data_IF_726777647828
#
_entry.id   IF_726777647828
#
_cell.length_a   1.000
_cell.length_b   1.000
_cell.length_c   1.000
_cell.angle_alpha   90.00
_cell.angle_beta   90.00
_cell.angle_gamma   90.00
#
_symmetry.space_group_name_H-M   'P 1'
#
loop_
_entity.id
_entity.type
_entity.pdbx_description
1 polymer ?
#
# COMPACT_ATOMS: atom_id res chain seq x y z
N UNK A 1 63.99 18.75 0.71
CA UNK A 1 62.75 19.91 0.61
C UNK A 1 61.82 19.10 -0.29
N UNK A 2 60.81 18.10 0.24
CA UNK A 2 60.00 17.66 -0.32
C UNK A 2 58.79 17.07 0.07
N UNK A 3 58.63 18.18 0.91
CA UNK A 3 56.82 17.81 1.70
C UNK A 3 55.98 18.50 1.21
N UNK A 4 56.16 19.93 0.39
CA UNK A 4 54.91 20.19 0.10
C UNK A 4 54.21 19.72 -0.96
N UNK A 5 54.46 19.00 -1.75
CA UNK A 5 53.50 18.28 -3.05
C UNK A 5 52.33 17.43 -2.43
N UNK A 6 52.78 16.30 -1.31
CA UNK A 6 52.43 15.59 -0.56
C UNK A 6 50.99 16.14 0.59
N UNK A 7 51.20 17.18 0.79
CA UNK A 7 50.08 17.88 1.49
C UNK A 7 49.21 18.33 0.74
N UNK A 8 49.19 18.53 -0.12
CA UNK A 8 48.37 19.37 -1.01
C UNK A 8 47.55 17.91 -1.79
N UNK A 9 48.04 17.24 -2.19
CA UNK A 9 47.09 15.87 -2.54
C UNK A 9 46.47 14.97 -1.58
N UNK A 10 46.71 14.75 0.17
CA UNK A 10 46.35 14.57 1.47
C UNK A 10 45.21 15.76 1.90
N UNK A 11 44.98 17.05 1.17
CA UNK A 11 43.86 17.23 1.57
C UNK A 11 42.84 17.17 0.44
N UNK A 12 43.14 17.52 -0.47
CA UNK A 12 42.17 17.00 -2.05
C UNK A 12 41.78 15.76 -1.53
N UNK A 13 42.27 14.56 -1.26
CA UNK A 13 42.08 13.32 -0.94
C UNK A 13 41.04 13.25 0.00
N UNK A 14 40.99 13.39 1.40
CA UNK A 14 40.28 14.38 2.97
C UNK A 14 39.25 14.94 1.92
N UNK A 15 39.12 15.83 1.14
CA UNK A 15 37.93 16.73 1.04
C UNK A 15 37.30 15.84 -0.24
N UNK A 16 37.49 15.09 -1.09
CA UNK A 16 36.46 14.25 -1.81
C UNK A 16 35.96 12.78 -1.08
N UNK A 17 37.22 12.26 0.59
CA UNK A 17 36.30 11.17 1.31
C UNK A 17 35.12 11.87 1.81
N UNK A 18 35.54 12.93 2.47
CA UNK A 18 34.55 14.10 3.26
C UNK A 18 32.80 14.21 1.98
N UNK A 19 33.56 14.56 1.32
CA UNK A 19 31.87 14.60 0.31
C UNK A 19 31.33 13.13 -0.09
N UNK A 20 31.40 11.97 -0.30
CA UNK A 20 31.31 11.01 -0.36
C UNK A 20 30.83 10.42 1.33
N UNK A 21 31.49 10.90 2.18
CA UNK A 21 30.97 10.65 3.29
C UNK A 21 29.56 10.79 3.72
N UNK A 22 29.67 12.44 3.45
CA UNK A 22 28.44 13.32 3.33
C UNK A 22 27.49 12.95 2.72
N UNK A 23 27.34 12.68 1.46
CA UNK A 23 26.56 12.11 0.65
C UNK A 23 25.73 10.57 1.38
N UNK A 24 26.45 9.79 1.43
CA UNK A 24 26.26 8.32 1.66
C UNK A 24 25.12 8.70 3.49
N UNK A 25 25.49 10.06 3.86
CA UNK A 25 25.18 9.64 5.40
C UNK A 25 23.71 10.67 4.93
N UNK A 26 23.73 11.51 3.86
CA UNK A 26 22.53 12.25 3.74
C UNK A 26 21.53 11.27 3.20
N UNK A 27 21.75 10.33 2.13
CA UNK A 27 21.03 9.11 1.84
C UNK A 27 20.41 8.35 2.78
N UNK A 28 21.33 8.15 3.72
CA UNK A 28 21.43 7.23 5.24
C UNK A 28 20.27 7.50 5.58
N UNK A 29 19.98 8.70 6.05
CA UNK A 29 19.23 9.37 6.57
C UNK A 29 17.99 9.81 6.14
N UNK A 30 17.94 9.93 4.78
CA UNK A 30 16.80 10.05 4.17
C UNK A 30 16.20 8.55 4.00
N UNK A 31 16.55 7.23 4.17
CA UNK A 31 15.96 6.35 4.05
C UNK A 31 15.77 5.69 5.40
N UNK A 32 16.19 6.29 6.38
CA UNK A 32 16.17 6.20 7.67
C UNK A 32 14.88 7.07 8.11
N UNK A 33 14.63 7.99 8.00
CA UNK A 33 13.14 8.84 8.48
C UNK A 33 12.10 8.00 7.24
N UNK A 34 12.29 7.66 6.23
CA UNK A 34 10.99 7.17 5.31
C UNK A 34 10.94 5.93 6.24
N UNK A 35 11.67 4.96 6.63
CA UNK A 35 11.45 3.67 6.98
C UNK A 35 10.71 3.90 8.53
N UNK A 36 10.61 5.02 9.24
CA UNK A 36 10.58 5.64 10.50
C UNK A 36 9.15 6.14 10.45
N UNK A 37 8.63 6.32 8.80
CA UNK A 37 7.24 6.84 8.97
C UNK A 37 6.30 5.66 8.45
N UNK A 38 7.11 4.37 7.61
CA UNK A 38 6.46 3.35 7.29
C UNK A 38 5.94 2.56 8.11
N UNK A 39 7.05 2.06 8.89
CA UNK A 39 6.97 0.87 9.89
C UNK A 39 5.60 1.37 11.32
N UNK A 40 5.08 2.71 11.58
CA UNK A 40 4.31 2.75 12.41
C UNK A 40 3.29 2.70 11.37
N UNK A 41 2.85 3.04 10.55
CA UNK A 41 1.80 3.08 9.62
C UNK A 41 1.70 1.36 9.28
N UNK A 42 2.36 0.75 9.04
CA UNK A 42 2.52 -0.58 8.77
C UNK A 42 1.69 -1.40 10.00
N UNK A 43 2.45 -1.18 11.09
CA UNK A 43 1.71 -1.00 12.50
C UNK A 43 0.44 -1.29 13.02
N UNK A 44 0.13 0.20 12.46
CA UNK A 44 -1.14 0.87 12.57
C UNK A 44 -2.28 -0.13 11.75
N UNK A 45 -1.91 -0.13 10.48
CA UNK A 45 -2.77 -0.95 9.48
C UNK A 45 -2.72 -2.21 10.12
N UNK A 46 -1.99 -3.30 10.63
CA UNK A 46 -1.73 -4.81 11.22
C UNK A 46 -3.07 -4.86 12.21
N UNK A 47 -2.72 -3.53 13.51
CA UNK A 47 -3.42 -3.33 14.51
C UNK A 47 -5.17 -3.17 13.77
N UNK A 48 -5.09 -2.37 13.24
CA UNK A 48 -6.87 -2.07 12.30
C UNK A 48 -7.50 -3.05 11.70
N UNK A 49 -6.30 -4.24 11.14
CA UNK A 49 -7.02 -5.03 10.98
C UNK A 49 -7.58 -6.00 11.97
N UNK A 50 -6.44 -6.26 12.83
CA UNK A 50 -7.50 -6.93 14.88
C UNK A 50 -8.21 -6.28 15.00
N UNK A 51 -9.22 -5.02 14.66
CA UNK A 51 -10.40 -4.94 15.08
C UNK A 51 -11.54 -5.15 14.02
N UNK A 52 -11.31 -5.48 13.04
CA UNK A 52 -12.74 -6.03 11.84
C UNK A 52 -12.90 -7.46 12.44
N UNK A 53 -14.14 -7.38 13.36
CA UNK A 53 -15.22 -8.18 13.40
C UNK A 53 -15.76 -8.92 12.09
N UNK A 54 -15.87 -10.44 12.06
CA UNK A 54 -16.60 -11.08 11.11
C UNK A 54 -18.04 -10.42 11.16
N UNK A 55 -18.59 -9.31 11.70
CA UNK A 55 -20.22 -8.97 12.02
C UNK A 55 -19.89 -7.87 10.42
N UNK A 56 -19.14 -7.14 10.58
CA UNK A 56 -18.08 -6.16 9.64
C UNK A 56 -18.17 -6.21 8.41
N UNK A 57 -17.14 -7.78 8.47
CA UNK A 57 -17.20 -8.62 6.88
C UNK A 57 -18.47 -9.35 6.31
N UNK A 58 -19.28 -9.63 7.53
CA UNK A 58 -20.94 -10.17 6.94
C UNK A 58 -21.57 -8.81 6.06
N UNK A 59 -21.46 -7.64 6.58
CA UNK A 59 -22.22 -6.65 6.36
C UNK A 59 -21.73 -5.92 5.07
N UNK A 60 -20.23 -5.89 4.85
CA UNK A 60 -19.65 -6.09 4.05
C UNK A 60 -20.04 -6.79 2.56
N UNK A 61 -20.11 -7.60 2.55
CA UNK A 61 -20.64 -8.71 1.79
C UNK A 61 -22.02 -8.83 1.51
N UNK A 62 -22.72 -8.52 2.14
CA UNK A 62 -24.48 -8.09 2.27
C UNK A 62 -24.73 -6.95 1.19
N UNK A 63 -24.00 -6.01 0.76
CA UNK A 63 -24.43 -5.21 -0.05
C UNK A 63 -24.87 -5.41 -1.58
N UNK A 64 -25.41 -5.38 -1.81
CA UNK A 64 -26.38 -5.25 -3.80
C UNK A 64 -25.36 -4.62 -4.12
N UNK A 65 -25.64 -3.25 -4.20
CA UNK A 65 -24.98 -1.93 -3.91
C UNK A 65 -23.87 -1.30 -2.96
N UNK A 66 -22.44 -1.49 -3.27
CA UNK A 66 -21.59 -1.12 -1.99
C UNK A 66 -21.43 0.03 -2.70
N UNK A 67 -21.48 1.17 -1.95
CA UNK A 67 -20.49 2.45 -1.74
C UNK A 67 -19.44 2.59 -2.54
N UNK A 68 -19.39 3.79 -3.89
CA UNK A 68 -18.24 3.70 -4.35
C UNK A 68 -16.42 3.43 -3.34
N UNK A 69 -16.68 4.09 -2.41
CA UNK A 69 -15.36 4.17 -1.48
C UNK A 69 -15.03 2.24 -1.04
N UNK A 70 -16.13 1.67 -0.47
CA UNK A 70 -16.15 0.05 -0.49
C UNK A 70 -15.74 -0.74 -1.60
N UNK A 71 -15.86 -0.41 -2.73
CA UNK A 71 -16.03 -0.96 -4.02
C UNK A 71 -14.32 -0.84 -3.88
N UNK A 72 -13.43 0.69 -4.14
CA UNK A 72 -12.43 1.07 -4.40
C UNK A 72 -11.65 0.23 -3.06
N UNK A 73 -11.75 -0.04 -2.20
CA UNK A 73 -11.27 -0.11 -1.04
C UNK A 73 -11.05 -2.06 -1.13
N UNK A 74 -12.44 -2.64 -1.53
CA UNK A 74 -12.31 -3.95 -1.95
C UNK A 74 -11.37 -4.63 -3.05
N UNK A 75 -11.54 -3.56 -4.05
CA UNK A 75 -10.64 -3.52 -5.13
C UNK A 75 -9.09 -3.69 -4.87
N UNK A 76 -8.48 -2.61 -4.54
CA UNK A 76 -7.56 -2.08 -4.34
C UNK A 76 -6.46 -3.70 -3.50
N UNK A 77 -7.94 -4.05 -2.59
CA UNK A 77 -7.31 -5.56 -1.50
C UNK A 77 -6.95 -6.73 -2.88
N UNK A 78 -8.37 -7.16 -3.46
CA UNK A 78 -8.19 -7.50 -4.63
C UNK A 78 -6.55 -7.58 -5.67
N UNK A 79 -6.45 -6.73 -6.07
CA UNK A 79 -5.10 -6.14 -6.54
C UNK A 79 -3.72 -6.53 -6.01
N UNK A 80 -3.43 -6.25 -4.52
CA UNK A 80 -2.64 -6.73 -3.36
C UNK A 80 -2.49 -8.62 -3.52
N UNK A 81 -3.49 -8.96 -3.43
CA UNK A 81 -3.75 -10.50 -3.53
C UNK A 81 -3.38 -10.69 -4.90
N UNK A 82 -3.03 -10.13 -6.08
CA UNK A 82 -2.95 -10.79 -6.89
C UNK A 82 -4.98 -11.70 -7.80
N UNK A 83 -5.10 -10.96 -7.29
CA UNK A 83 -7.05 -11.49 -7.94
C UNK A 83 -7.67 -10.87 -9.00
N UNK A 84 -7.82 -11.70 -9.60
CA UNK A 84 -8.40 -11.38 -11.71
C UNK A 84 -9.69 -10.06 -11.37
N UNK A 85 -9.92 -9.48 -11.51
CA UNK A 85 -11.52 -9.38 -12.21
C UNK A 85 -12.00 -10.05 -13.10
N UNK A 86 -13.62 -10.31 -12.50
CA UNK A 86 -14.49 -10.76 -13.97
C UNK A 86 -15.12 -9.78 -14.74
N UNK A 87 -14.87 -10.23 -16.02
CA UNK A 87 -15.32 -9.37 -17.07
C UNK A 87 -16.97 -8.72 -16.99
N UNK A 88 -17.70 -8.19 -16.74
CA UNK A 88 -18.70 -8.26 -16.66
C UNK A 88 -19.60 -6.81 -18.13
N UNK A 89 -20.35 -6.75 -18.00
CA UNK A 89 -21.25 -6.10 -18.94
C UNK A 89 -21.39 -4.45 -17.90
N UNK A 90 -21.05 -3.32 -18.59
CA UNK A 90 -21.10 -1.80 -17.94
C UNK A 90 -22.73 -2.17 -17.62
N UNK A 91 -22.76 -1.82 -16.40
CA UNK A 91 -24.17 -1.61 -15.29
C UNK A 91 -24.98 0.03 -15.53
N UNK A 92 -23.60 0.57 -16.44
CA UNK A 92 -24.89 1.73 -16.43
C UNK A 92 -25.17 1.85 -18.00
N UNK A 93 -25.24 0.55 -18.72
CA UNK A 93 -25.84 0.35 -20.01
C UNK A 93 -25.31 0.79 -21.42
N UNK A 94 -23.53 1.07 -21.01
CA UNK A 94 -23.36 1.39 -22.10
C UNK A 94 -22.73 0.29 -23.31
N UNK A 95 -23.47 -0.97 -22.69
CA UNK A 95 -23.04 -2.43 -23.71
C UNK A 95 -21.43 -2.77 -23.63
N UNK A 96 -20.16 -1.65 -23.01
CA UNK A 96 -18.85 -2.16 -22.46
C UNK A 96 -18.81 -3.40 -21.67
N UNK A 97 -17.67 -4.04 -22.06
CA UNK A 97 -17.07 -4.93 -20.97
C UNK A 97 -16.18 -4.19 -20.18
N UNK A 98 -16.92 -4.37 -19.08
CA UNK A 98 -15.55 -3.45 -17.74
C UNK A 98 -15.38 -4.81 -16.78
N UNK A 99 -14.11 -4.32 -16.16
CA UNK A 99 -13.63 -5.22 -15.14
C UNK A 99 -14.14 -4.92 -13.68
N UNK A 100 -14.47 -5.78 -13.24
CA UNK A 100 -15.20 -5.72 -12.11
C UNK A 100 -15.21 -6.79 -10.83
N UNK A 101 -14.07 -6.05 -9.87
CA UNK A 101 -13.55 -6.87 -8.54
C UNK A 101 -14.62 -7.19 -7.67
N UNK A 102 -15.89 -7.01 -7.90
CA UNK A 102 -16.80 -6.76 -6.41
C UNK A 102 -17.05 -8.20 -6.54
N UNK A 103 -17.63 -9.39 -7.03
CA UNK A 103 -17.76 -10.59 -7.42
C UNK A 103 -16.56 -11.56 -6.79
N UNK A 104 -14.79 -11.22 -6.94
CA UNK A 104 -13.99 -11.59 -6.97
C UNK A 104 -13.70 -11.21 -5.29
N UNK A 105 -14.50 -9.54 -4.76
CA UNK A 105 -14.32 -9.26 -3.36
C UNK A 105 -14.82 -10.09 -2.62
N UNK A 106 -15.75 -10.44 -2.60
CA UNK A 106 -16.79 -10.83 -1.81
C UNK A 106 -16.44 -12.54 -1.60
N UNK A 107 -15.75 -13.15 -2.43
CA UNK A 107 -15.13 -14.41 -2.07
C UNK A 107 -13.80 -14.18 -1.51
N UNK A 108 -13.04 -13.16 -1.63
CA UNK A 108 -12.27 -13.01 -0.55
C UNK A 108 -12.37 -12.52 0.78
N UNK A 109 -13.62 -11.97 0.74
CA UNK A 109 -14.36 -11.89 2.42
C UNK A 109 -15.29 -13.19 2.68
N UNK A 110 -15.57 -13.87 2.12
CA UNK A 110 -16.10 -15.00 2.25
C UNK A 110 -15.11 -15.77 3.06
N UNK A 111 -13.93 -16.18 2.98
CA UNK A 111 -12.73 -16.64 3.61
C UNK A 111 -12.71 -16.55 5.30
N UNK A 112 -12.84 -17.51 6.00
CA UNK A 112 -12.43 -17.37 7.45
C UNK A 112 -11.21 -17.26 7.41
N UNK A 113 -10.35 -17.36 7.08
CA UNK A 113 -8.78 -16.58 7.30
C UNK A 113 -8.35 -15.49 6.39
N UNK A 114 -9.18 -14.56 5.85
CA UNK A 114 -9.25 -13.56 4.97
C UNK A 114 -8.18 -12.31 6.10
N UNK A 115 -8.52 -11.82 6.75
CA UNK A 115 -7.64 -11.33 8.25
C UNK A 115 -6.84 -12.18 7.97
N UNK A 116 -6.34 -12.94 8.61
CA UNK A 116 -5.34 -13.90 8.95
C UNK A 116 -4.20 -13.57 7.49
N UNK A 117 -4.55 -14.19 6.33
CA UNK A 117 -4.11 -13.91 5.32
C UNK A 117 -3.43 -12.35 4.97
N UNK A 118 -4.00 -11.37 5.55
CA UNK A 118 -3.64 -9.88 5.27
C UNK A 118 -2.78 -9.91 5.86
N UNK A 119 -2.45 -10.38 7.29
CA UNK A 119 -1.46 -9.89 8.12
C UNK A 119 -0.09 -10.65 7.93
N UNK A 120 -0.64 -11.97 7.65
CA UNK A 120 0.46 -12.77 7.19
C UNK A 120 1.04 -12.84 5.25
N UNK A 121 0.99 -11.80 4.72
CA UNK A 121 0.98 -11.44 3.55
C UNK A 121 2.31 -10.86 3.35
N UNK A 122 3.02 -11.59 2.58
CA UNK A 122 4.35 -11.81 1.92
C UNK A 122 4.87 -10.12 1.27
N UNK A 123 4.82 -8.82 1.98
CA UNK A 123 5.35 -7.76 1.49
C UNK A 123 6.81 -7.51 0.77
N UNK A 124 7.49 -8.22 1.29
CA UNK A 124 8.58 -8.37 0.97
C UNK A 124 9.18 -8.94 -0.58
N UNK A 125 7.86 -9.62 -0.95
CA UNK A 125 7.89 -9.91 -2.53
C UNK A 125 7.02 -9.84 -3.27
N UNK A 126 6.33 -8.74 -3.23
CA UNK A 126 4.99 -8.24 -3.71
C UNK A 126 5.35 -7.86 -5.46
N UNK A 127 4.72 -8.15 -6.18
CA UNK A 127 5.36 -8.11 -7.85
C UNK A 127 5.40 -6.68 -7.95
N UNK A 128 6.18 -6.25 -8.94
CA UNK A 128 6.41 -5.09 -8.88
C UNK A 128 4.92 -3.91 -9.73
N UNK A 129 4.10 -4.82 -10.72
CA UNK A 129 3.32 -4.45 -11.33
C UNK A 129 2.29 -4.46 -10.34
N UNK A 130 2.09 -5.25 -9.08
CA UNK A 130 0.89 -4.44 -8.48
C UNK A 130 1.38 -3.39 -7.53
N UNK A 131 2.03 -3.38 -7.12
CA UNK A 131 3.25 -2.04 -6.58
C UNK A 131 2.62 -0.65 -7.00
N UNK A 132 3.00 -0.66 -8.61
CA UNK A 132 3.22 -0.08 -9.49
C UNK A 132 1.12 0.14 -9.46
N UNK A 133 0.66 -0.62 -9.90
CA UNK A 133 -1.12 -0.85 -9.85
C UNK A 133 -1.32 0.09 -8.38
N UNK A 134 -1.14 -0.10 -7.33
CA UNK A 134 -1.68 0.56 -5.87
C UNK A 134 -1.42 2.17 -5.83
N UNK A 135 -0.03 2.27 -6.61
CA UNK A 135 0.48 3.94 -6.00
C UNK A 135 -0.03 4.58 -7.32
N UNK A 136 -0.19 3.96 -8.44
CA UNK A 136 -0.97 4.61 -9.67
C UNK A 136 -2.27 4.73 -9.92
N UNK A 137 -3.34 3.86 -9.44
CA UNK A 137 -4.52 4.03 -9.66
C UNK A 137 -5.33 4.27 -7.79
N UNK A 138 -4.78 3.88 -6.87
CA UNK A 138 -5.35 3.96 -5.49
C UNK A 138 -4.92 5.04 -5.13
N UNK A 139 -3.96 4.85 -4.56
CA UNK A 139 -3.17 5.96 -3.83
C UNK A 139 -2.64 7.64 -3.74
N UNK A 140 -2.66 7.16 -5.47
CA UNK A 140 -2.84 8.68 -6.15
C UNK A 140 -4.44 9.13 -6.19
N UNK A 141 -5.32 8.28 -5.66
CA UNK A 141 -6.57 9.38 -5.95
C UNK A 141 -7.16 9.66 -4.22
N UNK A 142 -7.62 10.60 -4.41
CA UNK A 142 -8.54 11.58 -2.95
C UNK A 142 -9.06 10.88 -2.29
N UNK A 143 -10.10 10.03 -3.04
CA UNK A 143 -11.41 9.44 -2.46
C UNK A 143 -10.60 8.02 -1.56
N UNK A 144 -9.57 7.56 -2.28
CA UNK A 144 -8.80 6.80 -1.44
C UNK A 144 -8.19 7.12 -0.29
N UNK A 145 -8.98 7.61 0.93
CA UNK A 145 -8.17 7.75 1.90
C UNK A 145 -8.87 6.79 3.41
N UNK A 146 -8.12 6.21 4.61
CA UNK A 146 -8.30 5.87 5.20
C UNK A 146 -9.49 6.76 5.88
N UNK A 147 -9.44 8.12 6.49
CA UNK A 147 -10.59 8.91 6.31
C UNK A 147 -12.24 8.95 5.63
N UNK A 148 -11.66 8.63 4.54
CA UNK A 148 -13.22 8.43 3.43
C UNK A 148 -13.60 6.95 3.72
N UNK A 149 -12.57 5.95 3.53
CA UNK A 149 -12.87 4.85 4.03
C UNK A 149 -13.72 4.71 5.57
N UNK A 150 -12.89 5.10 6.35
CA UNK A 150 -14.02 5.15 7.87
C UNK A 150 -15.21 5.49 7.78
N UNK A 151 -15.73 6.42 7.12
CA UNK A 151 -17.21 7.15 7.07
C UNK A 151 -18.09 6.14 6.74
N UNK A 152 -17.83 4.73 5.54
CA UNK A 152 -18.06 3.67 5.16
C UNK A 152 -18.19 2.77 6.34
N UNK A 153 -16.81 3.00 6.99
CA UNK A 153 -16.95 1.43 8.22
C UNK A 153 -15.85 1.69 8.57
N UNK A 154 -15.99 1.25 9.76
CA UNK A 154 -14.08 0.89 10.82
C UNK A 154 -13.31 -0.19 9.70
N UNK A 155 -14.29 -1.34 9.37
CA UNK A 155 -13.44 -2.27 8.36
C UNK A 155 -12.87 -1.87 7.08
N UNK A 156 -13.62 -0.69 6.43
CA UNK A 156 -13.16 -0.25 5.40
C UNK A 156 -12.14 0.44 5.57
N UNK A 157 -12.09 0.84 6.47
CA UNK A 157 -10.94 2.19 7.34
C UNK A 157 -9.25 1.24 7.16
N UNK A 158 -9.40 0.23 8.14
CA UNK A 158 -8.62 -0.88 8.40
C UNK A 158 -7.92 -1.10 7.30
N UNK A 159 -8.80 -1.99 6.25
CA UNK A 159 -8.45 -2.51 4.51
C UNK A 159 -7.51 -1.47 3.97
N UNK A 160 -7.89 -0.57 4.16
CA UNK A 160 -7.66 1.37 3.63
C UNK A 160 -6.11 1.19 3.74
N UNK A 161 -6.02 1.74 4.91
CA UNK A 161 -4.83 1.61 5.57
C UNK A 161 -3.95 0.66 5.65
N UNK A 162 -4.43 -0.93 5.65
CA UNK A 162 -3.24 -1.63 5.10
C UNK A 162 -3.01 -1.70 3.77
N UNK A 163 -3.75 -1.30 2.72
CA UNK A 163 -3.20 -0.73 1.38
C UNK A 163 -2.47 0.16 0.86
N UNK A 164 -2.28 0.91 1.47
CA UNK A 164 -1.73 2.27 1.76
C UNK A 164 -0.27 1.89 2.39
N UNK A 165 -0.25 1.11 3.43
CA UNK A 165 1.12 0.35 4.09
C UNK A 165 1.45 -0.61 3.38
N UNK A 166 0.98 -0.94 2.09
CA UNK A 166 2.17 -2.20 1.30
C UNK A 166 2.62 -1.53 -0.02
#
# INVERSE_FOLDING_TARGET
EVVEPKKAQVDVEVAEAQKAGAAAGAVKAECEEMLAEAIPALNAALTALDTIKPADIKLVQSFKNPPATIKLVMEAVCVCLDIKPFKVVDPSGSGKKIEDYWEPSKKVLADSNFVQGLREYDKDNIAPRIIASIRKTYTSNPDFTPANAAKASSAAEGLCKWVCAM
#
